data_IF_333988319633
#
_entry.id   IF_333988319633
#
_cell.length_a   1.000
_cell.length_b   1.000
_cell.length_c   1.000
_cell.angle_alpha   90.00
_cell.angle_beta   90.00
_cell.angle_gamma   90.00
#
_symmetry.space_group_name_H-M   'P 1'
#
loop_
_entity.id
_entity.type
_entity.pdbx_description
1 polymer ?
#
# COMPACT_ATOMS: atom_id res chain seq x y z
N UNK A 1 -14.93 5.49 8.25
CA UNK A 1 -15.20 4.49 6.88
C UNK A 1 -15.87 3.00 7.54
N UNK A 2 -17.15 3.01 6.83
CA UNK A 2 -17.85 1.72 7.15
C UNK A 2 -17.91 0.54 6.52
N UNK A 3 -17.23 -0.18 7.14
CA UNK A 3 -16.91 -1.86 6.21
C UNK A 3 -18.08 -2.89 6.33
N UNK A 4 -18.76 -2.42 6.89
CA UNK A 4 -20.59 -3.08 6.35
C UNK A 4 -20.95 -2.55 4.96
N UNK A 5 -20.11 -1.42 4.00
CA UNK A 5 -21.01 -1.29 3.45
C UNK A 5 -19.69 -0.26 2.29
N UNK A 6 -19.83 -0.16 1.00
CA UNK A 6 -18.98 0.49 0.23
C UNK A 6 -18.14 -0.59 -0.51
N UNK A 7 -18.60 -2.23 -0.61
CA UNK A 7 -18.08 -3.09 -1.26
C UNK A 7 -17.98 -2.64 -2.96
N UNK A 8 -19.28 -2.30 -3.59
CA UNK A 8 -19.45 -1.91 -4.93
C UNK A 8 -18.02 -0.76 -5.65
N UNK A 9 -18.21 -0.10 -4.55
CA UNK A 9 -17.07 0.87 -4.99
C UNK A 9 -15.68 0.72 -4.64
N UNK A 10 -15.12 -0.17 -3.71
CA UNK A 10 -13.90 -0.49 -3.57
C UNK A 10 -13.56 -1.74 -4.54
N UNK A 11 -14.52 -2.47 -5.01
CA UNK A 11 -14.41 -3.41 -6.20
C UNK A 11 -14.16 -2.74 -7.62
N UNK A 12 -14.71 -1.80 -7.70
CA UNK A 12 -14.54 -0.82 -9.23
C UNK A 12 -13.16 -0.55 -9.38
N UNK A 13 -12.74 0.53 -8.30
CA UNK A 13 -11.59 1.00 -8.25
C UNK A 13 -10.77 -0.05 -8.26
N UNK A 14 -10.59 -1.32 -7.45
CA UNK A 14 -9.68 -2.52 -7.70
C UNK A 14 -9.47 -3.02 -9.27
N UNK A 15 -10.61 -3.00 -9.75
CA UNK A 15 -10.40 -3.40 -11.17
C UNK A 15 -9.72 -2.18 -12.34
N UNK A 16 -10.24 -1.19 -11.53
CA UNK A 16 -9.14 0.45 -12.18
C UNK A 16 -7.51 0.39 -11.93
N UNK A 17 -7.64 0.00 -10.37
CA UNK A 17 -5.82 -0.14 -10.51
C UNK A 17 -5.10 -1.37 -10.85
N UNK A 18 -5.80 -2.39 -10.76
CA UNK A 18 -5.20 -3.18 -11.74
C UNK A 18 -5.22 -2.97 -13.24
N UNK A 19 -6.18 -1.80 -14.43
CA UNK A 19 -6.26 -1.70 -15.56
C UNK A 19 -7.10 -2.36 -15.59
N UNK A 20 -7.70 -3.41 -15.24
CA UNK A 20 -9.29 -4.19 -16.05
C UNK A 20 -9.96 -3.88 -16.25
N UNK A 21 -10.43 -4.06 -17.79
CA UNK A 21 -11.77 -4.02 -18.16
C UNK A 21 -12.99 -4.70 -17.52
N UNK A 22 -12.98 -5.77 -16.76
CA UNK A 22 -13.83 -6.20 -16.98
C UNK A 22 -13.58 -6.85 -15.06
N UNK A 23 -14.68 -7.41 -14.20
CA UNK A 23 -14.38 -7.69 -12.95
C UNK A 23 -14.44 -9.03 -13.40
N UNK A 24 -14.62 -9.85 -14.53
CA UNK A 24 -13.82 -11.02 -14.53
C UNK A 24 -12.27 -11.11 -13.93
N UNK A 25 -11.92 -10.63 -15.07
CA UNK A 25 -10.24 -10.35 -14.98
C UNK A 25 -9.99 -10.01 -13.62
N UNK A 26 -10.75 -9.51 -12.76
CA UNK A 26 -10.23 -9.48 -10.88
C UNK A 26 -10.55 -10.45 -10.32
N UNK A 27 -11.60 -11.37 -10.88
CA UNK A 27 -11.92 -12.41 -10.18
C UNK A 27 -10.71 -13.38 -10.71
N UNK A 28 -10.43 -13.32 -12.12
CA UNK A 28 -9.22 -14.54 -12.14
C UNK A 28 -8.22 -14.10 -11.88
N UNK A 29 -7.50 -13.12 -11.16
CA UNK A 29 -6.49 -12.84 -10.85
C UNK A 29 -6.11 -13.06 -9.10
N UNK A 30 -7.61 -12.94 -8.56
CA UNK A 30 -7.63 -12.80 -6.73
C UNK A 30 -7.57 -14.60 -6.71
N UNK A 31 -7.97 -15.33 -7.70
CA UNK A 31 -8.30 -16.69 -8.21
C UNK A 31 -9.62 -17.28 -7.50
N UNK A 32 -10.63 -16.67 -7.14
CA UNK A 32 -12.17 -16.66 -6.83
C UNK A 32 -13.12 -16.77 -7.79
N UNK A 33 -14.08 -17.32 -7.43
CA UNK A 33 -15.35 -17.27 -8.64
C UNK A 33 -16.41 -16.25 -8.54
N UNK A 34 -16.93 -16.58 -10.06
CA UNK A 34 -17.98 -15.37 -10.19
C UNK A 34 -19.08 -15.04 -9.17
N UNK A 35 -19.13 -16.12 -8.82
CA UNK A 35 -20.20 -15.97 -7.57
C UNK A 35 -19.83 -15.33 -6.40
N UNK A 36 -18.50 -15.19 -5.94
CA UNK A 36 -18.24 -14.89 -5.03
C UNK A 36 -17.58 -13.45 -4.90
N UNK A 37 -17.29 -12.93 -5.87
CA UNK A 37 -17.22 -11.91 -6.25
C UNK A 37 -18.88 -11.31 -6.42
N UNK A 38 -19.56 -11.82 -7.21
CA UNK A 38 -20.76 -11.19 -7.28
C UNK A 38 -21.92 -10.97 -5.69
N UNK A 39 -21.71 -11.99 -4.93
CA UNK A 39 -22.37 -12.15 -3.63
C UNK A 39 -22.12 -10.81 -2.53
N UNK A 40 -20.81 -11.04 -2.92
CA UNK A 40 -19.86 -9.20 -2.49
C UNK A 40 -20.74 -8.12 -2.87
N UNK A 41 -20.41 -8.25 -4.25
CA UNK A 41 -21.27 -6.72 -5.27
C UNK A 41 -22.22 -6.64 -4.69
N UNK A 42 -23.31 -7.67 -4.28
CA UNK A 42 -24.99 -7.61 -4.33
C UNK A 42 -24.82 -7.05 -2.77
N UNK A 43 -24.26 -7.48 -1.80
CA UNK A 43 -24.10 -7.16 -0.76
C UNK A 43 -23.47 -5.88 -0.14
N UNK A 44 -22.99 -5.51 -1.36
CA UNK A 44 -22.06 -4.27 -0.49
C UNK A 44 -21.20 -4.28 0.19
N UNK A 45 -20.64 -5.66 0.47
CA UNK A 45 -20.23 -5.59 1.96
C UNK A 45 -18.19 -5.85 1.36
N UNK A 46 -17.42 -4.92 2.08
CA UNK A 46 -16.62 -4.45 2.09
C UNK A 46 -15.11 -5.28 1.91
N UNK A 47 -14.41 -5.46 0.56
CA UNK A 47 -13.62 -6.99 0.67
C UNK A 47 -12.54 -5.96 1.10
N UNK A 48 -11.76 -6.50 2.45
CA UNK A 48 -10.87 -5.60 3.44
C UNK A 48 -9.59 -6.50 2.32
N UNK A 49 -9.88 -7.74 2.69
CA UNK A 49 -8.27 -8.55 1.97
C UNK A 49 -8.27 -8.55 0.27
N UNK A 50 -8.71 -8.59 -0.14
CA UNK A 50 -8.68 -8.29 -1.50
C UNK A 50 -8.49 -7.00 -1.93
N UNK A 51 -8.32 -5.87 -0.65
CA UNK A 51 -8.14 -3.97 -1.22
C UNK A 51 -6.84 -4.26 -0.75
N UNK A 52 -6.26 -4.52 0.56
CA UNK A 52 -4.56 -5.01 1.09
C UNK A 52 -4.34 -5.63 -0.13
N UNK A 53 -4.77 -6.21 -0.38
CA UNK A 53 -3.69 -6.92 -1.97
C UNK A 53 -3.66 -6.31 -3.02
N UNK A 54 -4.54 -6.00 -3.17
CA UNK A 54 -4.76 -5.07 -4.27
C UNK A 54 -3.50 -3.90 -3.88
N UNK A 55 -3.74 -3.08 -3.17
CA UNK A 55 -2.64 -2.24 -2.67
C UNK A 55 -1.46 -2.61 -3.07
N UNK A 56 -0.70 -3.79 -1.86
CA UNK A 56 0.22 -4.42 -2.08
C UNK A 56 0.85 -4.59 -3.31
N UNK A 57 0.31 -4.78 -4.27
CA UNK A 57 0.28 -5.57 -5.83
C UNK A 57 0.64 -3.98 -6.87
N UNK A 58 -0.16 -3.32 -6.28
CA UNK A 58 -0.22 -2.11 -7.62
C UNK A 58 0.65 -0.84 -7.20
N UNK A 59 0.62 -1.17 -5.98
CA UNK A 59 1.32 0.57 -5.03
C UNK A 59 -0.03 2.06 -5.31
N UNK A 60 -1.39 1.00 -5.12
CA UNK A 60 -2.59 2.23 -5.34
C UNK A 60 -2.59 2.46 -3.76
N UNK A 61 -3.08 3.62 -3.80
CA UNK A 61 -3.51 4.51 -2.28
C UNK A 61 -4.74 3.34 -1.83
N UNK A 62 -4.29 2.83 -0.55
CA UNK A 62 -5.50 2.44 0.21
C UNK A 62 -6.37 3.10 0.81
N UNK A 63 -6.10 4.64 0.61
CA UNK A 63 -7.20 5.80 1.25
C UNK A 63 -8.14 5.53 -0.21
N UNK A 64 -7.33 5.90 -1.32
CA UNK A 64 -8.06 5.68 -2.82
C UNK A 64 -9.37 4.98 -2.79
N UNK A 65 -8.58 3.38 -2.78
CA UNK A 65 -9.01 1.92 -2.94
C UNK A 65 -10.60 2.23 -1.91
N UNK A 66 -10.31 2.46 -1.06
CA UNK A 66 -11.13 2.26 0.34
C UNK A 66 -12.04 3.34 0.25
N UNK A 67 -11.92 4.89 -0.30
CA UNK A 67 -13.00 5.88 -0.10
C UNK A 67 -13.57 6.10 -1.72
N UNK A 68 -12.30 6.45 -2.55
CA UNK A 68 -12.17 6.97 -3.98
C UNK A 68 -11.41 8.28 -3.57
N UNK A 69 -11.59 8.60 -2.57
CA UNK A 69 -10.70 10.24 -2.30
C UNK A 69 -9.44 10.31 -2.09
N UNK A 70 -8.62 11.73 -2.70
CA UNK A 70 -7.22 11.36 -2.86
C UNK A 70 -6.99 11.38 -3.94
N UNK A 71 -5.41 10.83 -4.08
CA UNK A 71 -4.66 10.58 -4.72
C UNK A 71 -4.64 8.86 -5.08
N UNK A 72 -5.10 8.57 -6.30
CA UNK A 72 -4.79 6.70 -6.95
C UNK A 72 -3.81 5.91 -6.52
N UNK A 73 -2.78 7.09 -6.90
CA UNK A 73 -1.34 6.47 -6.67
C UNK A 73 -0.88 6.76 -5.06
N UNK A 74 -0.75 5.93 -4.32
CA UNK A 74 -0.51 6.39 -2.70
C UNK A 74 1.07 7.40 -3.32
N UNK A 75 0.99 8.52 -2.60
CA UNK A 75 1.70 9.32 -2.43
C UNK A 75 2.83 8.79 -1.30
N UNK A 76 2.70 7.59 -1.19
CA UNK A 76 3.81 6.47 -0.59
C UNK A 76 5.24 6.52 -1.27
N UNK A 77 5.88 7.72 -1.22
CA UNK A 77 7.55 7.85 -1.07
C UNK A 77 8.02 6.79 -1.38
N UNK A 78 8.35 6.98 -2.56
CA UNK A 78 9.35 6.08 -3.78
C UNK A 78 10.35 7.06 -2.92
N UNK A 79 10.43 8.12 -2.76
CA UNK A 79 11.17 9.40 -2.12
C UNK A 79 11.47 8.98 -0.70
N UNK A 80 11.26 8.14 0.05
CA UNK A 80 12.06 7.65 1.45
C UNK A 80 12.86 5.88 1.12
N UNK A 81 13.89 6.30 2.01
CA UNK A 81 14.52 5.28 2.36
C UNK A 81 14.72 5.33 3.90
N UNK A 82 15.17 3.60 4.56
CA UNK A 82 15.11 3.33 5.70
C UNK A 82 17.04 3.80 6.00
N UNK A 83 17.15 4.67 7.38
CA UNK A 83 18.81 4.74 7.14
C UNK A 83 18.92 4.09 8.69
N UNK A 84 19.77 2.98 8.47
CA UNK A 84 20.06 2.40 10.13
C UNK A 84 20.68 2.98 10.96
N UNK A 85 20.07 3.01 12.21
CA UNK A 85 20.58 3.96 13.46
C UNK A 85 21.79 3.22 14.19
N UNK A 86 22.64 3.81 14.67
CA UNK A 86 23.49 3.51 15.72
C UNK A 86 23.51 4.61 16.71
N UNK A 87 23.61 3.98 18.26
CA UNK A 87 24.32 4.52 19.33
C UNK A 87 25.10 4.44 20.09
N UNK A 88 26.25 5.47 19.94
CA UNK A 88 27.56 5.31 20.34
C UNK A 88 27.41 5.46 21.84
N UNK A 89 27.57 4.40 22.69
CA UNK A 89 27.78 4.17 23.96
C UNK A 89 28.81 3.20 24.73
N UNK A 90 29.33 4.19 25.18
CA UNK A 90 31.14 3.78 26.02
C UNK A 90 32.33 2.92 24.66
N UNK A 91 32.10 4.25 23.83
CA UNK A 91 32.95 4.07 23.14
C UNK A 91 32.54 3.13 21.67
N UNK A 92 31.42 2.34 22.08
CA UNK A 92 31.09 1.69 20.50
C UNK A 92 29.96 1.95 20.20
N UNK A 93 29.59 1.37 18.88
CA UNK A 93 28.74 1.71 17.87
C UNK A 93 27.56 0.41 18.53
N UNK A 94 26.47 0.88 18.73
CA UNK A 94 25.64 -0.33 18.54
C UNK A 94 24.40 -0.35 17.58
N UNK A 95 24.08 -1.01 17.09
CA UNK A 95 22.68 -1.29 16.09
C UNK A 95 21.61 -0.64 16.77
N UNK A 96 20.80 0.71 16.72
CA UNK A 96 19.62 0.88 17.47
C UNK A 96 18.20 0.79 16.41
N UNK A 97 18.30 -0.03 15.57
CA UNK A 97 16.86 0.18 14.76
C UNK A 97 17.53 0.54 13.72
N UNK A 98 16.85 2.31 12.94
CA UNK A 98 16.24 2.94 12.07
C UNK A 98 15.27 3.97 12.01
N UNK A 99 15.95 4.65 11.22
CA UNK A 99 14.80 5.99 10.97
C UNK A 99 14.28 5.71 9.25
N UNK A 100 13.06 6.47 9.16
CA UNK A 100 12.35 6.74 7.80
C UNK A 100 13.06 8.00 7.30
N UNK A 101 14.24 8.38 6.18
CA UNK A 101 14.17 9.67 5.74
C UNK A 101 13.59 9.90 3.99
N UNK A 102 13.16 11.04 3.78
CA UNK A 102 12.89 11.44 2.60
C UNK A 102 14.15 11.46 1.71
N UNK A 103 14.64 10.58 1.06
CA UNK A 103 15.00 10.64 0.11
C UNK A 103 15.75 12.24 -0.56
N UNK A 104 14.64 13.01 -0.86
CA UNK A 104 15.33 14.05 -1.03
C UNK A 104 16.12 15.56 -0.35
N UNK A 105 15.84 14.73 1.28
CA UNK A 105 16.88 15.19 2.60
C UNK A 105 18.19 15.06 2.25
N UNK A 106 18.44 13.78 1.58
CA UNK A 106 19.66 13.22 1.77
C UNK A 106 21.14 13.38 0.26
N UNK A 107 21.54 14.23 0.19
CA UNK A 107 22.87 13.90 -0.41
C UNK A 107 22.83 13.22 -1.41
N UNK A 108 22.81 13.03 -2.78
CA UNK A 108 22.61 11.87 -3.52
C UNK A 108 23.69 11.36 -3.83
N UNK A 109 25.41 12.02 -3.48
CA UNK A 109 26.78 11.37 -2.84
C UNK A 109 26.64 10.05 -2.06
N UNK A 110 25.54 10.05 -1.28
CA UNK A 110 25.81 8.73 -0.08
C UNK A 110 25.12 7.65 -0.75
N UNK A 111 26.23 6.63 -0.21
CA UNK A 111 25.98 5.50 -0.88
C UNK A 111 25.18 4.62 -0.16
N UNK A 112 25.51 4.88 1.52
CA UNK A 112 24.97 3.46 2.63
C UNK A 112 24.99 4.07 3.91
N UNK A 113 24.39 5.52 3.95
CA UNK A 113 24.24 6.23 5.14
C UNK A 113 23.36 5.40 6.47
N UNK A 114 24.53 6.01 7.37
CA UNK A 114 23.80 5.61 8.67
C UNK A 114 24.03 6.99 9.60
N UNK A 115 22.55 6.87 11.04
CA UNK A 115 22.53 7.75 11.59
C UNK A 115 23.70 7.23 13.03
N UNK A 116 23.96 8.41 13.38
CA UNK A 116 24.89 7.90 14.90
C UNK A 116 23.59 8.70 16.09
N UNK A 117 23.30 8.38 16.63
CA UNK A 117 22.80 9.10 18.30
C UNK A 117 23.57 8.79 19.26
#
# INVERSE_FOLDING_TARGET
MNLEKGGRGAIERMVEAYGFKTRQALCDHLGISKSTLATRYMRDSFPAEWVIQCALETGTSLNWLTTGHGSKQTSGNTNTMEVAKYVLSDGALREDGFYIFDKGFLPSTFKKPFVIT
#
